data_IF_895591123622
#
_entry.id   IF_895591123622
#
_cell.length_a   1.000
_cell.length_b   1.000
_cell.length_c   1.000
_cell.angle_alpha   90.00
_cell.angle_beta   90.00
_cell.angle_gamma   90.00
#
_symmetry.space_group_name_H-M   'P 1'
#
loop_
_entity.id
_entity.type
_entity.pdbx_description
1 polymer ?
#
# COMPACT_ATOMS: atom_id res chain seq x y z
N UNK A 1 -17.53 5.20 1.90
CA UNK A 1 -16.52 4.37 2.33
C UNK A 1 -14.90 5.40 1.47
N UNK A 2 -14.81 5.68 2.68
CA UNK A 2 -13.48 6.90 2.32
C UNK A 2 -12.11 6.47 1.54
N UNK A 3 -11.98 7.85 0.87
CA UNK A 3 -10.82 7.64 -0.16
C UNK A 3 -9.34 8.32 1.18
N UNK A 4 -8.64 7.88 1.02
CA UNK A 4 -6.95 8.45 1.22
C UNK A 4 -5.98 8.53 0.37
N UNK A 5 -5.46 9.69 0.13
CA UNK A 5 -4.63 9.40 -1.04
C UNK A 5 -2.91 10.37 -0.39
N UNK A 6 -1.98 9.40 -0.63
CA UNK A 6 -0.84 10.13 -0.16
C UNK A 6 0.07 10.49 -1.16
N UNK A 7 0.55 11.68 -1.52
CA UNK A 7 0.86 11.58 -3.08
C UNK A 7 2.27 12.82 -2.32
N UNK A 8 2.85 12.97 -3.05
CA UNK A 8 4.04 14.09 -2.86
C UNK A 8 5.21 13.89 -3.95
N UNK A 9 6.04 15.27 -4.59
CA UNK A 9 6.87 14.97 -5.63
C UNK A 9 8.17 14.44 -5.19
N UNK A 10 8.52 14.84 -3.93
CA UNK A 10 9.87 14.64 -3.30
C UNK A 10 10.21 12.57 -3.14
N UNK A 11 11.09 12.12 -4.05
CA UNK A 11 11.65 11.03 -3.30
C UNK A 11 12.03 10.52 -2.13
N UNK A 12 11.79 9.90 -1.18
CA UNK A 12 12.13 9.65 0.14
C UNK A 12 11.35 10.63 1.04
N UNK A 13 10.14 10.86 0.80
CA UNK A 13 9.33 11.93 1.73
C UNK A 13 8.46 10.98 2.58
N UNK A 14 9.04 9.53 2.10
CA UNK A 14 7.74 8.59 3.10
C UNK A 14 6.71 8.21 2.89
N UNK A 15 5.99 8.63 1.83
CA UNK A 15 4.59 8.41 1.18
C UNK A 15 4.05 6.92 1.22
N UNK A 16 4.98 5.91 0.71
CA UNK A 16 5.16 4.62 0.80
C UNK A 16 5.02 4.17 1.97
N UNK A 17 5.74 4.55 2.67
CA UNK A 17 5.90 4.00 4.52
C UNK A 17 4.78 4.38 5.19
N UNK A 18 3.98 5.70 4.81
CA UNK A 18 2.68 6.18 5.43
C UNK A 18 1.38 5.21 4.58
N UNK A 19 1.28 5.09 3.90
CA UNK A 19 0.69 4.27 2.86
C UNK A 19 0.69 3.12 3.74
N UNK A 20 1.64 1.97 3.58
CA UNK A 20 1.79 1.05 4.06
C UNK A 20 1.34 0.57 5.42
N UNK A 21 2.01 1.44 6.11
CA UNK A 21 1.44 1.64 7.78
C UNK A 21 -0.10 1.91 8.17
N UNK A 22 -1.02 2.75 7.46
CA UNK A 22 -2.20 3.19 7.11
C UNK A 22 -2.76 1.85 6.92
N UNK A 23 -2.47 1.13 5.75
CA UNK A 23 -3.40 -0.36 5.26
C UNK A 23 -3.07 -1.57 6.46
N UNK A 24 -2.65 -1.45 7.15
CA UNK A 24 -1.68 -1.97 8.57
C UNK A 24 -2.89 -2.35 9.84
N UNK A 25 -2.91 -0.97 10.15
CA UNK A 25 -3.50 -0.36 10.87
C UNK A 25 -4.91 -0.39 10.99
N UNK A 26 -5.60 -0.33 9.40
CA UNK A 26 -6.38 -0.35 8.89
C UNK A 26 -7.39 -1.82 9.03
N UNK A 27 -6.47 -2.57 8.45
CA UNK A 27 -7.13 -3.86 8.48
C UNK A 27 -6.78 -4.49 9.97
N UNK A 28 -5.90 -4.13 10.34
CA UNK A 28 -6.13 -4.82 12.15
C UNK A 28 -7.69 -4.22 12.84
N UNK A 29 -7.82 -2.84 12.46
CA UNK A 29 -9.03 -2.22 12.72
C UNK A 29 -10.17 -3.36 12.46
N UNK A 30 -10.25 -4.47 11.32
CA UNK A 30 -11.19 -5.31 10.95
C UNK A 30 -12.08 -4.52 9.69
N UNK A 31 -11.22 -3.62 9.33
CA UNK A 31 -11.38 -2.36 7.97
C UNK A 31 -11.46 -3.25 6.56
N UNK A 32 -12.12 -3.65 5.41
CA UNK A 32 -11.58 -4.09 4.22
C UNK A 32 -11.09 -3.17 3.42
N UNK A 33 -9.88 -2.91 3.34
CA UNK A 33 -8.57 -2.20 2.65
C UNK A 33 -8.50 -2.53 1.59
N UNK A 34 -8.20 -1.48 0.54
CA UNK A 34 -7.64 -1.75 -0.66
C UNK A 34 -6.41 -0.42 -0.75
N UNK A 35 -5.22 -1.08 -1.18
CA UNK A 35 -3.95 -0.40 -1.10
C UNK A 35 -3.79 -0.45 -2.70
N UNK A 36 -4.20 0.88 -3.40
CA UNK A 36 -3.52 1.22 -4.70
C UNK A 36 -1.92 1.61 -4.67
N UNK A 37 -1.29 0.99 -5.59
CA UNK A 37 -0.18 1.29 -5.71
C UNK A 37 0.21 2.35 -7.32
N UNK A 38 -0.04 3.17 -7.45
CA UNK A 38 0.50 4.26 -8.61
C UNK A 38 1.25 5.13 -8.63
N UNK A 39 2.66 4.52 -8.21
CA UNK A 39 3.91 5.42 -7.90
C UNK A 39 4.51 4.12 -9.49
N UNK A 40 5.60 4.89 -10.00
CA UNK A 40 6.08 4.09 -11.34
C UNK A 40 7.21 3.09 -10.68
N UNK A 41 7.77 3.40 -9.63
CA UNK A 41 8.66 2.51 -9.15
C UNK A 41 8.01 1.81 -7.99
N UNK A 42 7.01 1.60 -7.74
CA UNK A 42 5.88 0.47 -7.20
C UNK A 42 6.27 -0.09 -6.15
N UNK A 43 7.15 0.32 -5.55
CA UNK A 43 7.58 0.30 -3.46
C UNK A 43 6.56 -0.19 -2.57
N UNK A 44 5.37 0.17 -2.79
CA UNK A 44 3.75 -0.72 -2.22
C UNK A 44 3.96 -2.01 -2.61
N UNK A 45 3.68 -2.05 -3.81
CA UNK A 45 3.74 -3.38 -4.53
C UNK A 45 4.50 -4.68 -4.24
N UNK A 46 5.76 -3.94 -4.32
CA UNK A 46 7.12 -4.99 -4.14
C UNK A 46 7.43 -5.23 -2.84
N UNK A 47 6.80 -4.21 -1.31
CA UNK A 47 6.49 -4.56 0.44
C UNK A 47 5.47 -5.13 0.43
N UNK A 48 4.29 -5.40 -0.42
CA UNK A 48 3.08 -6.75 0.07
C UNK A 48 3.39 -8.23 -0.59
N UNK A 49 4.12 -8.03 -1.78
CA UNK A 49 5.09 -9.13 -2.07
C UNK A 49 5.88 -10.00 -1.10
N UNK A 50 7.06 -9.04 -0.70
CA UNK A 50 7.84 -9.27 0.13
C UNK A 50 7.40 -10.10 1.51
N UNK A 51 6.37 -9.46 1.93
CA UNK A 51 5.79 -9.60 3.13
C UNK A 51 4.60 -11.50 2.89
N UNK A 52 4.61 -11.49 1.89
CA UNK A 52 3.75 -12.73 1.35
C UNK A 52 4.85 -13.48 1.18
N UNK A 53 5.55 -13.36 0.50
CA UNK A 53 6.88 -14.18 0.34
C UNK A 53 7.31 -14.81 1.68
N UNK A 54 7.66 -14.29 2.78
CA UNK A 54 7.40 -14.37 4.49
C UNK A 54 6.75 -15.12 5.46
N UNK A 55 5.61 -15.35 4.31
CA UNK A 55 4.45 -15.81 5.19
C UNK A 55 3.56 -14.80 5.88
N UNK A 56 3.99 -13.71 5.88
CA UNK A 56 3.27 -12.89 6.82
C UNK A 56 1.85 -12.03 6.52
N UNK A 57 1.21 -12.62 6.92
CA UNK A 57 -0.28 -12.49 6.95
C UNK A 57 -0.99 -11.13 6.44
N UNK A 58 -1.70 -10.68 5.04
CA UNK A 58 -1.84 -9.41 4.34
C UNK A 58 -3.10 -9.41 4.05
N UNK A 59 -4.11 -9.01 5.33
CA UNK A 59 -5.24 -8.87 5.11
C UNK A 59 -5.74 -7.59 4.46
N UNK A 60 -5.33 -7.49 3.06
CA UNK A 60 -5.51 -5.87 2.18
C UNK A 60 -5.37 -6.58 1.23
N UNK A 61 -5.98 -6.42 0.44
CA UNK A 61 -5.42 -6.30 -1.40
C UNK A 61 -4.72 -5.32 -2.10
N UNK A 62 -3.61 -5.72 -2.32
CA UNK A 62 -2.62 -4.41 -3.18
C UNK A 62 -2.89 -4.47 -4.54
N UNK A 63 -3.01 -3.33 -5.46
CA UNK A 63 -3.53 -3.36 -6.73
C UNK A 63 -2.60 -2.55 -7.30
N UNK A 64 -1.44 -2.47 -8.05
CA UNK A 64 -0.57 -1.93 -9.37
C UNK A 64 -1.57 -1.48 -10.00
N UNK A 65 -1.45 0.12 -10.08
CA UNK A 65 -2.39 0.55 -10.88
C UNK A 65 -1.79 1.11 -11.99
N UNK A 66 -1.85 0.78 -13.21
CA UNK A 66 -1.08 1.08 -14.59
C UNK A 66 -2.26 1.66 -15.41
N UNK A 67 -1.90 2.81 -15.67
CA UNK A 67 -2.52 3.56 -17.02
C UNK A 67 -1.74 2.98 -17.96
N UNK A 68 -2.13 1.69 -18.62
CA UNK A 68 -1.89 0.94 -20.12
C UNK A 68 -3.07 0.47 -20.37
#
# INVERSE_FOLDING_TARGET
MPIIVVGGVKGGSGKSTLSSNLAVLRSNAGKRVLLVDADEQRSISDWAEHRESLGVKTPWTTVNWRFR
#
